data_IF_606078579389
#
_entry.id   IF_606078579389
#
_cell.length_a   1.000
_cell.length_b   1.000
_cell.length_c   1.000
_cell.angle_alpha   90.00
_cell.angle_beta   90.00
_cell.angle_gamma   90.00
#
_symmetry.space_group_name_H-M   'P 1'
#
loop_
_entity.id
_entity.type
_entity.pdbx_description
1 polymer ?
#
# COMPACT_ATOMS: atom_id res chain seq x y z
N UNK A 1 20.43 -48.22 -28.94
CA UNK A 1 20.62 -46.52 -27.91
C UNK A 1 20.94 -46.99 -26.67
N UNK A 2 21.59 -46.88 -25.79
CA UNK A 2 22.00 -47.09 -24.53
C UNK A 2 21.24 -47.36 -23.60
N UNK A 3 21.17 -47.64 -22.89
CA UNK A 3 19.85 -47.22 -20.93
C UNK A 3 20.45 -46.14 -20.69
N UNK A 4 22.20 -45.76 -20.68
CA UNK A 4 22.41 -44.77 -19.92
C UNK A 4 22.11 -43.57 -20.27
N UNK A 5 22.15 -43.30 -22.41
CA UNK A 5 21.94 -42.25 -22.97
C UNK A 5 20.44 -42.08 -23.05
N UNK A 6 19.42 -42.82 -22.88
CA UNK A 6 18.00 -42.58 -22.15
C UNK A 6 17.75 -42.18 -21.25
N UNK A 7 18.44 -42.01 -20.33
CA UNK A 7 18.39 -42.07 -18.91
C UNK A 7 18.77 -40.32 -18.63
N UNK A 8 19.91 -40.47 -19.32
CA UNK A 8 20.35 -38.85 -19.41
C UNK A 8 19.15 -38.03 -20.17
N UNK A 9 18.59 -38.28 -21.49
CA UNK A 9 17.58 -37.51 -22.07
C UNK A 9 16.31 -37.39 -21.41
N UNK A 10 15.99 -38.21 -20.85
CA UNK A 10 14.63 -38.16 -20.10
C UNK A 10 14.68 -37.25 -18.67
N UNK A 11 15.97 -37.51 -18.04
CA UNK A 11 16.30 -36.35 -16.86
C UNK A 11 16.81 -35.00 -17.51
N UNK A 12 17.05 -34.98 -18.56
CA UNK A 12 17.15 -32.96 -19.31
C UNK A 12 16.09 -32.97 -19.68
N UNK A 13 14.83 -33.48 -20.42
CA UNK A 13 13.54 -33.27 -20.87
C UNK A 13 12.51 -32.85 -19.64
N UNK A 14 12.88 -33.48 -18.20
CA UNK A 14 12.58 -33.17 -17.35
C UNK A 14 12.86 -32.30 -16.50
N UNK A 15 13.85 -31.58 -16.45
CA UNK A 15 14.62 -30.35 -16.15
C UNK A 15 13.99 -28.97 -17.07
N UNK A 16 13.94 -29.48 -18.12
CA UNK A 16 13.19 -28.30 -19.39
C UNK A 16 11.50 -28.34 -18.72
N UNK A 17 11.32 -29.13 -18.86
CA UNK A 17 9.75 -29.12 -18.21
C UNK A 17 9.62 -28.52 -17.43
N UNK A 18 10.18 -28.82 -16.40
CA UNK A 18 10.39 -28.01 -14.49
C UNK A 18 10.78 -26.61 -14.82
N UNK A 19 11.64 -26.02 -15.75
CA UNK A 19 11.80 -24.51 -15.72
C UNK A 19 10.65 -23.87 -16.51
N UNK A 20 10.36 -24.49 -17.63
CA UNK A 20 9.42 -24.17 -18.53
C UNK A 20 7.75 -24.11 -17.81
N UNK A 21 7.40 -25.08 -16.58
CA UNK A 21 6.12 -24.93 -15.64
C UNK A 21 6.36 -23.84 -14.39
N UNK A 22 8.08 -23.39 -14.04
CA UNK A 22 7.86 -22.51 -13.62
C UNK A 22 8.23 -20.94 -14.07
N UNK A 23 8.48 -21.21 -15.37
CA UNK A 23 8.18 -19.54 -16.12
C UNK A 23 6.50 -19.43 -16.15
N UNK A 24 5.81 -20.53 -16.73
CA UNK A 24 4.69 -19.74 -17.09
C UNK A 24 3.90 -19.93 -15.65
N UNK A 25 3.94 -20.50 -14.78
CA UNK A 25 3.32 -20.43 -13.08
C UNK A 25 4.03 -18.89 -12.49
N UNK A 26 5.22 -18.49 -12.88
CA UNK A 26 5.77 -17.27 -12.75
C UNK A 26 4.57 -16.21 -13.52
N UNK A 27 4.38 -16.28 -14.62
CA UNK A 27 4.43 -15.72 -15.68
C UNK A 27 2.23 -15.17 -15.60
N UNK A 28 1.17 -16.64 -15.24
CA UNK A 28 0.33 -16.17 -14.55
C UNK A 28 -0.43 -16.62 -13.37
N UNK A 29 0.00 -17.23 -12.05
CA UNK A 29 -0.01 -17.08 -10.88
C UNK A 29 0.44 -15.99 -10.56
N UNK A 30 1.27 -15.07 -10.87
CA UNK A 30 1.59 -14.02 -10.06
C UNK A 30 0.65 -12.62 -10.29
N UNK A 31 -0.25 -12.73 -9.55
CA UNK A 31 -1.04 -12.29 -9.32
C UNK A 31 -0.53 -11.15 -8.96
N UNK A 32 -0.68 -10.36 -10.27
CA UNK A 32 0.25 -8.41 -9.86
C UNK A 32 -0.48 -7.88 -9.03
N UNK A 33 -0.14 -7.47 -7.56
CA UNK A 33 -0.32 -7.27 -6.61
C UNK A 33 -1.41 -5.62 -6.90
N UNK A 34 -2.57 -5.38 -6.49
CA UNK A 34 -3.10 -4.81 -7.40
C UNK A 34 -3.07 -3.44 -7.27
N UNK A 35 -2.66 -2.31 -8.09
CA UNK A 35 -1.96 -1.16 -8.39
C UNK A 35 -2.99 -0.05 -7.25
N UNK A 36 -1.78 0.74 -6.62
CA UNK A 36 -2.87 1.66 -5.38
C UNK A 36 -3.59 2.79 -6.01
N UNK A 37 -4.19 2.87 -7.57
CA UNK A 37 -4.84 3.10 -8.15
C UNK A 37 -6.19 1.97 -8.26
N UNK A 38 -5.73 0.69 -8.03
CA UNK A 38 -7.03 -0.02 -8.03
C UNK A 38 -7.48 -0.31 -6.75
N UNK A 39 -6.44 -0.27 -5.74
CA UNK A 39 -7.17 -0.21 -4.38
C UNK A 39 -8.08 1.40 -3.99
N UNK A 40 -7.44 2.20 -4.51
CA UNK A 40 -8.02 3.74 -4.47
C UNK A 40 -9.73 3.34 -4.95
N UNK A 41 -9.63 2.71 -6.12
CA UNK A 41 -11.24 2.69 -7.15
C UNK A 41 -11.90 1.47 -6.13
N UNK A 42 -11.46 0.58 -5.65
CA UNK A 42 -12.21 -0.27 -4.91
C UNK A 42 -13.00 0.82 -3.92
N UNK A 43 -12.23 0.85 -3.20
CA UNK A 43 -12.63 1.80 -1.75
C UNK A 43 -13.97 2.79 -2.21
N UNK A 44 -13.80 3.87 -3.53
CA UNK A 44 -14.36 4.50 -4.31
C UNK A 44 -15.60 3.87 -4.54
N UNK A 45 -15.75 2.37 -5.30
CA UNK A 45 -16.99 2.02 -5.71
C UNK A 45 -17.56 1.70 -4.53
N UNK A 46 -17.50 1.36 -3.25
CA UNK A 46 -17.80 0.56 -1.96
C UNK A 46 -18.18 2.00 -0.93
N UNK A 47 -17.64 2.84 -1.23
CA UNK A 47 -17.82 4.08 0.40
C UNK A 47 -18.65 5.65 -1.01
N UNK A 48 -18.27 5.31 -2.08
CA UNK A 48 -17.93 6.72 -2.67
C UNK A 48 -16.97 7.58 -2.51
N UNK A 49 -16.94 8.85 -3.07
CA UNK A 49 -16.03 10.10 -2.87
C UNK A 49 -15.31 10.35 -3.75
N UNK A 50 -14.71 11.02 -4.08
CA UNK A 50 -14.58 12.19 -4.99
C UNK A 50 -12.62 12.11 -5.03
N UNK A 51 -12.18 11.65 -6.50
CA UNK A 51 -10.31 11.59 -6.29
C UNK A 51 -10.14 13.24 -6.57
N UNK A 52 -8.95 13.45 -5.41
CA UNK A 52 -8.62 14.76 -5.53
C UNK A 52 -7.15 14.77 -5.58
N UNK A 53 -6.60 15.57 -6.70
CA UNK A 53 -5.13 15.43 -6.99
C UNK A 53 -4.59 16.56 -5.81
N UNK A 54 -3.61 16.29 -5.08
CA UNK A 54 -3.06 16.52 -3.64
C UNK A 54 -1.72 17.36 -4.14
N UNK A 55 -0.80 16.98 -5.50
CA UNK A 55 0.50 17.24 -5.64
C UNK A 55 0.64 16.08 -7.08
N UNK A 56 1.78 16.61 -7.52
CA UNK A 56 1.92 16.19 -8.80
C UNK A 56 2.35 14.38 -8.79
N UNK A 57 1.57 13.73 -9.80
CA UNK A 57 1.71 12.18 -9.38
C UNK A 57 1.29 11.47 -7.52
N UNK A 58 0.14 13.09 -7.01
CA UNK A 58 -0.19 12.08 -5.89
C UNK A 58 -1.75 12.58 -5.75
N UNK A 59 -3.05 11.47 -5.80
CA UNK A 59 -4.13 11.45 -5.99
C UNK A 59 -4.02 10.70 -4.82
N UNK A 60 -5.55 11.52 -4.42
CA UNK A 60 -6.43 11.40 -2.81
C UNK A 60 -7.82 10.66 -2.87
N UNK A 61 -8.35 10.10 -2.49
CA UNK A 61 -9.69 9.52 -2.42
C UNK A 61 -10.59 10.60 -0.99
N UNK A 62 -11.22 11.19 -1.63
CA UNK A 62 -12.11 12.24 -0.85
C UNK A 62 -13.25 11.77 -0.36
N UNK A 63 -13.46 11.91 0.86
CA UNK A 63 -15.20 10.68 1.90
C UNK A 63 -14.81 11.53 2.42
N UNK A 64 -16.26 12.63 2.10
CA UNK A 64 -17.15 13.46 2.93
C UNK A 64 -18.11 12.93 3.77
N UNK A 65 -18.24 13.80 4.75
CA UNK A 65 -19.70 13.46 5.80
C UNK A 65 -19.94 14.68 6.94
N UNK A 66 -20.68 14.76 7.40
CA UNK A 66 -21.28 15.91 8.05
C UNK A 66 -20.16 16.07 9.59
N UNK A 67 -19.34 15.14 9.95
CA UNK A 67 -18.27 15.70 11.18
C UNK A 67 -16.93 15.89 10.19
N UNK A 68 -16.59 15.50 9.30
CA UNK A 68 -15.29 16.07 8.63
C UNK A 68 -15.29 15.26 6.94
N UNK A 69 -14.13 15.32 6.29
CA UNK A 69 -13.38 15.08 5.16
C UNK A 69 -12.51 13.93 5.65
N UNK A 70 -12.50 12.54 5.40
CA UNK A 70 -11.25 11.67 5.31
C UNK A 70 -10.65 11.42 3.66
N UNK A 71 -9.35 11.57 3.54
CA UNK A 71 -8.75 11.20 2.50
C UNK A 71 -7.90 10.44 2.68
N UNK A 72 -7.91 9.62 1.87
CA UNK A 72 -7.15 8.40 1.95
C UNK A 72 -6.08 8.00 0.30
N UNK A 73 -5.02 8.25 0.60
CA UNK A 73 -3.75 8.17 -0.35
C UNK A 73 -2.97 6.80 -0.82
N UNK A 74 -2.48 6.23 -1.60
CA UNK A 74 -1.55 4.97 -1.43
C UNK A 74 -0.80 5.48 -2.67
N UNK A 75 0.44 5.66 -2.04
CA UNK A 75 1.58 5.93 -2.96
C UNK A 75 2.73 5.50 -2.28
N UNK A 76 3.99 4.92 -3.46
CA UNK A 76 5.36 4.41 -2.95
C UNK A 76 6.22 5.56 -2.28
N UNK A 77 6.60 5.60 -0.79
CA UNK A 77 7.29 5.97 -0.22
C UNK A 77 8.89 5.59 -0.46
N UNK A 78 10.10 7.16 -1.03
CA UNK A 78 11.08 6.62 -0.95
C UNK A 78 11.43 6.73 -0.10
N UNK A 79 11.96 5.63 0.76
CA UNK A 79 12.88 5.50 2.03
C UNK A 79 14.47 5.81 1.47
N UNK A 80 14.70 7.16 1.39
CA UNK A 80 16.39 7.41 1.44
C UNK A 80 17.85 6.34 1.85
N UNK A 81 17.81 5.33 0.97
CA UNK A 81 18.85 4.61 1.33
C UNK A 81 18.36 3.08 0.83
N UNK A 82 17.00 2.83 0.49
CA UNK A 82 16.64 1.34 0.09
C UNK A 82 15.83 1.59 -1.10
N UNK A 83 16.68 0.77 -1.96
CA UNK A 83 15.70 0.59 -3.50
C UNK A 83 14.40 -0.04 -3.51
N UNK A 84 14.28 -0.33 -2.84
CA UNK A 84 12.44 -1.11 -2.61
C UNK A 84 11.54 0.02 -2.37
N UNK A 85 10.51 0.66 -3.13
CA UNK A 85 9.62 1.56 -3.10
C UNK A 85 8.30 0.39 -2.70
N UNK A 86 7.98 0.29 -1.26
CA UNK A 86 6.75 -0.52 -0.66
C UNK A 86 5.83 0.62 -0.52
N UNK A 87 4.57 0.32 -1.52
CA UNK A 87 3.12 1.44 -1.56
C UNK A 87 3.05 1.37 -0.34
N UNK A 88 2.76 2.36 0.43
CA UNK A 88 2.08 2.89 1.98
C UNK A 88 0.46 3.53 1.53
N UNK A 89 0.00 3.15 2.95
CA UNK A 89 -1.66 4.11 2.57
C UNK A 89 -1.07 5.31 3.52
N UNK A 90 -1.88 6.33 3.22
CA UNK A 90 -1.58 7.26 4.36
C UNK A 90 -3.65 7.88 4.20
N UNK A 91 -4.01 7.92 5.60
CA UNK A 91 -5.15 8.81 6.03
C UNK A 91 -4.82 9.83 6.38
N UNK A 92 -5.77 10.68 6.04
CA UNK A 92 -6.21 11.89 6.89
C UNK A 92 -7.63 12.40 7.44
N UNK A 93 -7.84 13.00 8.01
CA UNK A 93 -9.24 13.43 8.43
C UNK A 93 -8.76 14.53 8.83
N UNK A 94 -9.61 15.51 8.32
CA UNK A 94 -10.48 16.86 8.49
C UNK A 94 -11.09 17.33 9.12
N UNK A 95 -11.61 17.82 10.28
CA UNK A 95 -12.50 18.11 11.28
C UNK A 95 -13.45 19.24 10.08
N UNK A 96 -15.00 19.15 10.29
CA UNK A 96 -15.87 20.38 10.12
C UNK A 96 -15.51 21.08 10.70
N UNK A 97 -15.81 22.18 10.57
CA UNK A 97 -15.62 23.70 11.20
C UNK A 97 -16.94 23.31 12.37
N UNK A 98 -16.55 23.30 13.70
CA UNK A 98 -17.47 23.41 14.65
C UNK A 98 -16.92 21.75 15.66
N UNK A 99 -15.98 20.85 14.81
CA UNK A 99 -15.90 19.93 15.88
C UNK A 99 -15.10 19.72 17.17
N UNK A 100 -14.67 19.04 17.88
CA UNK A 100 -13.68 19.37 18.85
C UNK A 100 -12.69 18.65 18.75
N UNK A 101 -13.05 17.63 17.04
CA UNK A 101 -11.98 16.54 17.39
C UNK A 101 -10.50 17.44 16.65
N UNK A 102 -9.57 17.23 16.78
CA UNK A 102 -7.61 17.58 16.16
C UNK A 102 -8.04 17.51 14.47
N UNK A 103 -7.34 17.69 14.31
CA UNK A 103 -7.25 16.87 12.45
C UNK A 103 -6.04 16.07 12.94
N UNK A 104 -5.73 14.61 12.01
CA UNK A 104 -4.74 13.60 12.74
C UNK A 104 -4.61 12.99 11.27
N UNK A 105 -3.17 12.39 11.44
CA UNK A 105 -2.73 11.92 10.07
C UNK A 105 -2.39 10.11 10.67
N UNK A 106 -3.12 8.78 9.67
CA UNK A 106 -2.54 7.78 9.91
C UNK A 106 -1.83 7.33 8.71
N UNK A 107 -0.37 6.83 8.96
CA UNK A 107 0.39 6.87 8.20
C UNK A 107 1.23 4.94 8.27
N UNK A 108 0.97 4.29 7.02
CA UNK A 108 1.34 2.97 7.58
C UNK A 108 2.83 2.70 8.07
N UNK A 109 3.48 2.29 8.74
CA UNK A 109 4.88 1.87 9.36
C UNK A 109 5.79 1.27 8.41
N UNK A 110 6.35 2.22 7.72
CA UNK A 110 7.68 1.67 6.49
C UNK A 110 8.43 1.36 6.86
N UNK A 111 9.15 1.15 8.58
CA UNK A 111 10.41 0.77 9.29
C UNK A 111 11.24 2.28 9.00
N UNK A 112 11.11 3.69 8.40
CA UNK A 112 11.45 4.85 8.23
C UNK A 112 10.93 5.58 9.67
N UNK A 113 11.72 6.60 10.51
CA UNK A 113 11.03 7.23 11.03
C UNK A 113 10.54 8.43 9.95
N UNK A 114 9.35 8.62 10.60
CA UNK A 114 8.60 9.44 9.60
C UNK A 114 8.47 11.38 10.40
N UNK A 115 8.41 12.05 10.17
CA UNK A 115 8.58 13.62 10.91
C UNK A 115 7.55 14.17 9.88
N UNK A 116 6.34 14.29 10.40
CA UNK A 116 5.22 15.02 9.15
C UNK A 116 5.39 16.60 10.48
N UNK A 117 5.42 17.99 9.28
CA UNK A 117 5.62 18.73 10.29
C UNK A 117 4.16 19.36 10.53
N UNK A 118 4.28 20.17 11.76
CA UNK A 118 3.04 20.23 12.39
C UNK A 118 2.17 19.40 12.93
N UNK A 119 2.75 18.15 13.59
CA UNK A 119 2.23 17.24 13.74
C UNK A 119 2.98 16.00 14.87
N UNK A 120 2.24 15.88 15.84
CA UNK A 120 2.69 15.26 16.83
C UNK A 120 2.54 13.43 16.74
N UNK A 121 3.64 12.54 16.77
CA UNK A 121 3.07 11.70 17.08
C UNK A 121 2.70 10.75 18.14
N UNK A 122 1.65 10.03 18.18
CA UNK A 122 1.21 9.64 19.37
C UNK A 122 0.45 8.44 19.02
N UNK A 123 0.73 7.34 20.11
CA UNK A 123 -0.16 6.28 20.39
C UNK A 123 -1.62 5.93 19.88
N UNK A 124 -2.07 5.21 19.44
CA UNK A 124 -3.29 4.93 19.00
C UNK A 124 -3.66 4.07 20.36
N UNK A 125 -5.72 4.62 20.37
CA UNK A 125 -6.10 4.18 21.51
C UNK A 125 -6.18 2.45 20.81
N UNK A 126 -5.90 2.31 19.77
CA UNK A 126 -6.67 0.59 19.14
C UNK A 126 -5.26 0.18 18.87
N UNK A 127 -4.99 -0.21 20.15
CA UNK A 127 -3.49 -1.33 20.00
C UNK A 127 -3.35 -1.73 18.44
N UNK A 128 -4.76 -2.38 17.69
CA UNK A 128 -4.13 -3.14 16.55
C UNK A 128 -3.67 -1.84 15.35
N UNK A 129 -3.97 -0.49 15.93
CA UNK A 129 -3.58 0.23 14.85
C UNK A 129 -1.65 0.87 15.36
N UNK A 130 -2.14 0.59 16.09
CA UNK A 130 -0.44 0.63 16.71
C UNK A 130 0.83 0.11 16.12
N UNK A 131 0.26 -1.07 16.04
CA UNK A 131 1.36 -2.47 15.12
C UNK A 131 1.32 -1.69 13.22
N UNK A 132 0.94 -1.40 12.94
CA UNK A 132 0.66 -1.15 11.11
C UNK A 132 0.63 0.57 10.54
N UNK A 133 0.22 1.31 11.90
CA UNK A 133 0.21 2.41 11.40
C UNK A 133 0.32 3.89 12.47
N UNK A 134 1.42 4.87 12.47
CA UNK A 134 1.59 5.97 13.17
C UNK A 134 0.31 6.97 13.06
N UNK A 135 -0.18 7.23 14.49
CA UNK A 135 -0.98 8.41 14.42
C UNK A 135 -0.46 9.58 14.81
N UNK A 136 -0.43 10.61 14.00
CA UNK A 136 0.16 11.94 14.29
C UNK A 136 -1.23 13.21 14.45
N UNK A 137 -1.25 13.85 15.44
CA UNK A 137 -1.94 14.49 15.59
C UNK A 137 -1.43 15.97 15.19
N UNK A 138 -2.31 17.04 15.14
CA UNK A 138 -1.90 18.45 14.72
C UNK A 138 -1.67 18.75 16.14
N UNK A 139 -0.70 19.95 15.85
CA UNK A 139 -0.60 20.71 17.08
C UNK A 139 -1.04 21.96 17.16
N UNK A 140 -1.60 22.68 17.28
CA UNK A 140 -2.46 24.10 17.95
C UNK A 140 -1.21 24.94 17.89
#
# INVERSE_FOLDING_TARGET
MDFFTLTVLVGFFAVILFFLGSVVYAFFFSASAPSSDDLLKQIQTRRGGEFRRVAPGRTMLELSNHAGNVLVGCWKQSDVGYQVQTPSFHVRWQPSRGTDLPEFRLQQVTGAKTIVSGFRQTSSPLRVLDKSFDLFVKED
#
